data_IF_796727472168
#
_entry.id   IF_796727472168
#
_cell.length_a   1.000
_cell.length_b   1.000
_cell.length_c   1.000
_cell.angle_alpha   90.00
_cell.angle_beta   90.00
_cell.angle_gamma   90.00
#
_symmetry.space_group_name_H-M   'P 1'
#
loop_
_entity.id
_entity.type
_entity.pdbx_description
1 polymer ?
#
# COMPACT_ATOMS: atom_id res chain seq x y z
N UNK A 1 -17.60 -15.03 16.37
CA UNK A 1 -17.05 -13.65 16.82
C UNK A 1 -18.11 -12.63 15.88
N UNK A 2 -19.08 -11.58 15.68
CA UNK A 2 -19.35 -10.63 15.33
C UNK A 2 -18.93 -9.89 15.57
N UNK A 3 -17.93 -8.92 14.09
CA UNK A 3 -17.52 -7.58 14.32
C UNK A 3 -18.32 -6.11 13.96
N UNK A 4 -18.46 -5.24 14.82
CA UNK A 4 -19.18 -3.75 14.44
C UNK A 4 -18.22 -2.91 13.60
N UNK A 5 -18.64 -2.32 12.92
CA UNK A 5 -17.57 -1.13 11.87
C UNK A 5 -18.04 0.21 11.86
N UNK A 6 -17.41 1.06 12.06
CA UNK A 6 -17.95 2.28 12.20
C UNK A 6 -16.90 3.16 12.02
N UNK A 7 -17.24 4.74 11.64
CA UNK A 7 -16.13 5.78 11.60
C UNK A 7 -15.30 5.87 12.71
N UNK A 8 -14.62 6.57 12.24
CA UNK A 8 -13.57 6.88 13.17
C UNK A 8 -13.61 7.94 14.60
N UNK A 9 -13.76 8.02 15.57
CA UNK A 9 -14.02 9.84 16.17
C UNK A 9 -13.25 10.10 16.87
N UNK A 10 -13.17 11.43 17.15
CA UNK A 10 -12.11 11.96 17.67
C UNK A 10 -11.43 11.23 19.25
N UNK A 11 -12.00 10.53 19.29
CA UNK A 11 -11.82 10.00 21.11
C UNK A 11 -11.01 8.52 20.68
N UNK A 12 -11.04 8.31 19.19
CA UNK A 12 -10.39 7.11 18.99
C UNK A 12 -9.16 7.20 18.65
N UNK A 13 -8.82 8.57 17.94
CA UNK A 13 -7.22 8.85 17.46
C UNK A 13 -6.37 8.76 18.28
N UNK A 14 -6.43 9.03 19.38
CA UNK A 14 -4.85 8.61 20.41
C UNK A 14 -4.88 7.42 20.64
N UNK A 15 -5.79 6.36 20.67
CA UNK A 15 -5.48 5.08 20.89
C UNK A 15 -4.97 4.02 19.08
N UNK A 16 -5.84 4.92 18.16
CA UNK A 16 -4.85 4.07 17.16
C UNK A 16 -4.07 4.89 16.65
N UNK A 17 -3.43 6.08 17.01
CA UNK A 17 -2.34 6.64 16.89
C UNK A 17 -1.15 5.68 16.79
N UNK A 18 -1.53 5.27 18.44
CA UNK A 18 -0.40 4.42 18.74
C UNK A 18 -0.17 3.14 18.07
N UNK A 19 -0.58 2.76 16.89
CA UNK A 19 -0.89 1.41 16.41
C UNK A 19 -0.20 1.28 14.87
N UNK A 20 -0.34 2.74 14.63
CA UNK A 20 0.00 3.92 13.12
C UNK A 20 1.97 4.30 13.37
N UNK A 21 2.71 4.39 12.38
CA UNK A 21 3.45 4.64 11.89
C UNK A 21 3.59 6.30 12.83
N UNK A 22 4.63 6.50 12.85
CA UNK A 22 4.48 7.80 13.65
C UNK A 22 4.64 8.81 12.33
N UNK A 23 4.80 8.61 10.97
CA UNK A 23 4.15 9.14 9.64
C UNK A 23 3.04 9.13 9.03
N UNK A 24 1.98 8.53 9.70
CA UNK A 24 0.66 8.41 9.45
C UNK A 24 -0.08 9.48 9.73
N UNK A 25 -0.90 9.72 8.33
CA UNK A 25 -1.46 10.99 8.61
C UNK A 25 -2.97 10.94 9.82
N UNK A 26 -2.89 11.30 10.90
CA UNK A 26 -4.41 11.03 11.72
C UNK A 26 -5.31 11.82 11.86
N UNK A 27 -5.48 12.86 10.78
CA UNK A 27 -6.64 13.68 10.58
C UNK A 27 -7.72 12.64 10.33
N UNK A 28 -8.93 13.60 11.08
CA UNK A 28 -10.10 12.79 10.47
C UNK A 28 -10.72 13.23 9.02
N UNK A 29 -11.47 12.22 8.64
CA UNK A 29 -12.11 12.75 6.95
C UNK A 29 -12.84 13.28 6.76
N UNK A 30 -13.23 14.82 6.41
CA UNK A 30 -14.08 15.13 6.54
C UNK A 30 -15.57 14.39 5.97
N UNK A 31 -16.42 14.98 6.60
CA UNK A 31 -18.24 14.25 6.30
C UNK A 31 -18.69 14.38 4.67
N UNK A 32 -18.78 13.54 4.01
CA UNK A 32 -19.53 13.76 3.19
C UNK A 32 -18.41 13.43 1.92
N UNK A 33 -17.43 13.34 2.17
CA UNK A 33 -15.92 13.14 0.99
C UNK A 33 -15.57 11.65 0.64
N UNK A 34 -15.35 11.24 -0.57
CA UNK A 34 -14.95 9.87 -0.91
C UNK A 34 -13.80 9.61 0.26
N UNK A 35 -13.39 10.20 1.52
CA UNK A 35 -12.59 9.65 2.09
C UNK A 35 -13.08 8.99 3.47
N UNK A 36 -12.76 7.86 4.24
CA UNK A 36 -13.15 6.96 5.32
C UNK A 36 -12.06 6.67 6.35
N UNK A 37 -12.05 6.21 7.17
CA UNK A 37 -11.42 5.99 8.63
C UNK A 37 -12.21 5.17 9.34
N UNK A 38 -12.18 3.92 9.17
CA UNK A 38 -12.92 2.72 10.17
C UNK A 38 -12.02 1.98 11.08
N UNK A 39 -12.99 1.98 12.11
CA UNK A 39 -12.60 1.02 13.07
C UNK A 39 -13.40 -0.24 13.07
N UNK A 40 -12.90 -1.36 13.69
CA UNK A 40 -13.64 -2.76 13.93
C UNK A 40 -13.20 -2.84 15.60
N UNK A 41 -14.68 -2.86 15.83
CA UNK A 41 -14.92 -3.45 17.31
C UNK A 41 -15.06 -4.96 17.24
N UNK A 42 -14.56 -5.40 18.42
CA UNK A 42 -15.19 -7.05 18.61
C UNK A 42 -16.38 -6.81 19.59
N UNK A 43 -17.28 -8.05 18.76
CA UNK A 43 -18.28 -7.78 19.40
C UNK A 43 -18.78 -7.74 20.88
N UNK A 44 -19.73 -7.02 20.77
CA UNK A 44 -20.15 -6.04 22.87
C UNK A 44 -19.82 -5.08 22.88
N UNK A 45 -18.83 -4.41 22.46
CA UNK A 45 -18.10 -3.23 23.05
C UNK A 45 -17.37 -3.17 24.06
N UNK A 46 -16.59 -4.36 24.96
CA UNK A 46 -16.42 -4.44 25.97
C UNK A 46 -14.87 -4.96 25.40
N UNK A 47 -14.24 -5.10 23.92
CA UNK A 47 -12.90 -4.83 23.98
C UNK A 47 -11.88 -3.70 23.34
N UNK A 48 -13.21 -2.78 22.98
CA UNK A 48 -12.65 -1.73 22.67
C UNK A 48 -12.51 -1.22 20.96
N UNK A 49 -11.44 -0.59 21.36
CA UNK A 49 -11.29 -0.81 19.72
C UNK A 49 -10.09 -1.42 19.13
N UNK A 50 -9.89 -2.35 17.99
CA UNK A 50 -9.35 -3.67 17.43
C UNK A 50 -8.69 -3.42 16.33
N UNK A 51 -8.91 -3.06 15.14
CA UNK A 51 -8.49 -3.23 14.33
C UNK A 51 -8.64 -1.42 13.25
N UNK A 52 -8.05 -0.77 12.81
CA UNK A 52 -8.60 0.29 11.84
C UNK A 52 -8.45 -0.15 10.32
N UNK A 53 -8.82 0.86 9.37
CA UNK A 53 -8.59 1.49 8.05
C UNK A 53 -9.11 2.04 7.05
N UNK A 54 -8.03 2.85 6.52
CA UNK A 54 -8.45 4.18 5.98
C UNK A 54 -8.62 4.04 4.80
N UNK A 55 -9.76 4.72 4.13
CA UNK A 55 -9.92 4.85 2.90
C UNK A 55 -9.56 6.20 2.31
N UNK A 56 -8.35 6.21 1.31
CA UNK A 56 -8.43 7.51 0.95
C UNK A 56 -9.20 7.60 -0.61
N UNK A 57 -9.83 8.99 -0.75
CA UNK A 57 -10.57 8.89 -2.07
C UNK A 57 -9.18 9.19 -3.35
N UNK A 58 -9.68 9.51 -4.22
CA UNK A 58 -8.77 9.51 -5.65
C UNK A 58 -7.72 10.30 -5.54
N UNK A 59 -6.75 9.70 -5.64
CA UNK A 59 -5.14 9.92 -4.95
C UNK A 59 -4.67 10.42 -6.24
N UNK A 60 -3.45 11.12 -6.21
CA UNK A 60 -3.33 11.33 -7.50
C UNK A 60 -3.13 12.64 -8.38
N UNK A 61 -4.50 13.07 -7.45
CA UNK A 61 -5.12 14.58 -8.24
C UNK A 61 -4.75 15.57 -7.98
N UNK A 62 -3.98 15.85 -6.82
CA UNK A 62 -3.31 17.18 -6.32
C UNK A 62 -1.42 17.33 -6.64
N UNK A 63 -1.44 16.16 -6.91
CA UNK A 63 -0.09 15.97 -6.75
C UNK A 63 0.41 14.36 -6.87
N UNK A 64 1.14 14.00 -8.04
CA UNK A 64 1.08 12.79 -8.90
C UNK A 64 1.93 12.05 -7.55
N UNK A 65 1.49 10.76 -7.86
CA UNK A 65 1.79 9.58 -6.84
C UNK A 65 2.50 8.66 -7.86
N UNK A 66 3.61 8.27 -7.53
CA UNK A 66 4.63 6.95 -8.71
C UNK A 66 4.72 6.26 -8.00
N UNK A 67 5.01 5.12 -8.98
CA UNK A 67 5.38 3.98 -8.44
C UNK A 67 6.42 3.55 -9.82
N UNK A 68 6.83 2.46 -9.13
CA UNK A 68 7.76 1.71 -10.69
C UNK A 68 6.74 0.35 -11.10
N UNK A 69 6.41 0.54 -12.61
CA UNK A 69 6.14 -0.32 -13.18
C UNK A 69 7.11 -1.47 -13.53
N UNK A 70 6.90 -2.56 -13.07
CA UNK A 70 7.29 -4.27 -13.73
C UNK A 70 7.28 -4.66 -14.30
N UNK A 71 7.88 -4.17 -15.54
CA UNK A 71 8.08 -5.03 -16.88
C UNK A 71 9.18 -5.76 -17.20
N UNK A 72 8.89 -6.67 -18.45
CA UNK A 72 9.41 -7.19 -18.52
C UNK A 72 10.15 -7.32 -20.39
N UNK A 73 11.62 -7.04 -20.34
CA UNK A 73 11.77 -7.62 -22.14
C UNK A 73 12.75 -8.74 -22.09
N UNK A 74 12.80 -9.10 -23.34
CA UNK A 74 13.35 -10.22 -23.74
C UNK A 74 14.37 -10.09 -25.24
N UNK A 75 15.39 -10.19 -24.45
CA UNK A 75 16.71 -9.80 -25.31
C UNK A 75 17.07 -11.68 -26.43
N UNK A 76 16.63 -11.45 -27.38
CA UNK A 76 16.81 -12.68 -28.23
C UNK A 76 18.02 -12.40 -29.35
N UNK A 77 19.23 -13.40 -29.52
CA UNK A 77 19.87 -13.16 -30.53
C UNK A 77 19.93 -15.32 -30.77
N UNK A 78 18.74 -15.64 -31.87
CA UNK A 78 19.31 -16.99 -32.43
C UNK A 78 20.48 -17.14 -33.04
N UNK A 79 20.88 -16.59 -33.50
CA UNK A 79 22.91 -17.19 -34.20
C UNK A 79 23.37 -17.74 -33.11
N UNK A 80 23.34 -16.49 -31.93
CA UNK A 80 24.23 -16.83 -30.56
C UNK A 80 23.17 -17.87 -29.52
N UNK A 81 22.14 -18.33 -30.01
CA UNK A 81 21.29 -19.11 -28.69
C UNK A 81 21.26 -18.42 -27.63
N UNK A 82 20.78 -17.54 -27.57
CA UNK A 82 20.78 -16.34 -26.82
C UNK A 82 18.99 -15.91 -26.76
N UNK A 83 18.02 -16.45 -25.46
CA UNK A 83 17.23 -16.02 -25.19
C UNK A 83 16.61 -15.57 -23.34
N UNK A 84 16.90 -14.17 -23.16
CA UNK A 84 17.23 -13.64 -22.01
C UNK A 84 16.15 -12.77 -21.67
N UNK A 85 15.53 -13.10 -20.58
CA UNK A 85 14.35 -12.31 -19.73
C UNK A 85 14.93 -11.62 -19.15
N UNK A 86 14.52 -10.16 -18.78
CA UNK A 86 15.00 -9.57 -17.56
C UNK A 86 13.83 -8.51 -17.15
N UNK A 87 14.06 -8.35 -15.75
CA UNK A 87 13.11 -7.70 -15.43
C UNK A 87 13.42 -5.90 -15.70
N UNK A 88 12.50 -4.93 -15.79
CA UNK A 88 12.05 -3.45 -16.08
C UNK A 88 11.78 -3.04 -15.13
N UNK A 89 12.18 -1.42 -14.41
CA UNK A 89 11.44 -0.67 -13.30
C UNK A 89 11.24 0.64 -14.62
N UNK A 90 10.07 1.16 -14.93
CA UNK A 90 9.62 2.66 -15.50
C UNK A 90 8.86 3.33 -14.31
N UNK A 91 9.35 4.36 -14.44
CA UNK A 91 8.55 5.27 -13.36
C UNK A 91 7.21 5.94 -13.87
N UNK A 92 6.21 5.85 -13.38
CA UNK A 92 5.18 6.14 -13.70
C UNK A 92 3.81 6.45 -12.80
N UNK A 93 2.50 6.81 -12.88
CA UNK A 93 1.34 7.10 -12.04
C UNK A 93 0.04 6.66 -12.70
N UNK A 94 0.43 5.56 -12.78
CA UNK A 94 -0.76 4.51 -13.40
C UNK A 94 -2.38 4.65 -12.78
N UNK A 95 -2.14 4.67 -11.00
CA UNK A 95 -2.99 4.88 -10.46
C UNK A 95 -3.27 6.23 -9.66
N UNK A 96 -3.30 7.19 -10.84
CA UNK A 96 -3.74 8.26 -10.38
C UNK A 96 -5.28 8.39 -10.73
N UNK A 97 -6.56 8.92 -9.47
CA UNK A 97 -7.45 8.86 -9.64
C UNK A 97 -8.28 7.63 -9.03
N UNK A 98 -7.30 6.65 -8.76
CA UNK A 98 -7.69 5.50 -7.99
C UNK A 98 -7.81 5.56 -6.07
N UNK A 99 -8.87 5.03 -5.85
CA UNK A 99 -8.86 5.16 -4.23
C UNK A 99 -8.05 4.05 -3.82
N UNK A 100 -7.54 4.17 -2.05
CA UNK A 100 -6.24 3.69 -1.59
C UNK A 100 -6.68 3.21 -0.49
N UNK A 101 -6.70 1.77 -0.27
CA UNK A 101 -6.69 1.26 1.25
C UNK A 101 -5.80 1.86 2.10
N UNK A 102 -5.50 2.00 2.86
CA UNK A 102 -4.12 2.69 3.87
C UNK A 102 -4.11 2.63 4.89
N UNK A 103 -3.00 2.76 5.85
CA UNK A 103 -2.89 2.98 7.28
C UNK A 103 -4.04 1.50 8.28
N UNK A 104 -3.89 0.86 7.56
CA UNK A 104 -4.08 -0.53 8.06
C UNK A 104 -3.44 -0.83 9.33
N UNK A 105 -3.78 -0.78 10.46
CA UNK A 105 -3.55 -0.95 12.26
C UNK A 105 -4.68 -1.97 12.66
N UNK A 106 -3.73 -2.38 13.58
CA UNK A 106 -4.44 -3.23 14.16
C UNK A 106 -4.32 -3.32 15.86
N UNK A 107 -4.90 -3.93 16.67
CA UNK A 107 -4.23 -4.17 18.63
C UNK A 107 -3.54 -5.21 18.85
N UNK A 108 -2.10 -5.09 19.09
CA UNK A 108 -1.06 -5.89 19.36
C UNK A 108 -1.50 -7.17 19.94
N UNK A 109 -2.30 -7.27 20.26
CA UNK A 109 -2.89 -8.61 21.54
C UNK A 109 -3.85 -9.30 20.74
N UNK A 110 -4.21 -8.92 19.19
CA UNK A 110 -5.19 -9.77 18.71
C UNK A 110 -4.33 -10.73 18.12
N UNK A 111 -5.11 -12.14 18.04
CA UNK A 111 -4.63 -13.40 16.96
C UNK A 111 -4.92 -12.89 16.03
N UNK A 112 -4.36 -13.85 15.31
CA UNK A 112 -4.01 -14.11 13.76
C UNK A 112 -5.32 -14.08 13.26
N UNK A 113 -6.32 -15.29 14.16
CA UNK A 113 -7.52 -15.66 13.67
C UNK A 113 -8.78 -14.21 13.79
N UNK A 114 -8.62 -13.37 15.18
CA UNK A 114 -9.10 -12.67 15.36
C UNK A 114 -9.15 -11.13 14.31
N UNK A 115 -7.45 -11.05 13.98
CA UNK A 115 -7.11 -10.26 12.82
C UNK A 115 -7.84 -10.29 11.35
N UNK A 116 -7.36 -11.81 11.31
CA UNK A 116 -7.95 -11.77 10.07
C UNK A 116 -9.58 -11.27 9.99
N UNK A 117 -10.43 -12.00 10.63
CA UNK A 117 -11.66 -11.59 11.02
C UNK A 117 -12.56 -9.60 11.24
N UNK A 118 -11.54 -9.30 11.78
CA UNK A 118 -11.22 -7.46 11.52
C UNK A 118 -11.14 -7.21 10.01
N UNK A 119 -9.92 -8.00 9.29
CA UNK A 119 -9.65 -6.83 8.28
C UNK A 119 -10.85 -7.38 7.22
N UNK A 120 -11.23 -8.46 7.47
CA UNK A 120 -12.85 -9.04 6.30
C UNK A 120 -13.54 -7.77 6.85
N UNK A 121 -13.93 -7.58 7.85
CA UNK A 121 -14.87 -6.99 8.40
C UNK A 121 -14.58 -5.42 7.90
N UNK A 122 -13.82 -4.76 7.91
CA UNK A 122 -12.83 -3.61 7.58
C UNK A 122 -12.63 -3.52 6.20
N UNK A 123 -13.03 -4.90 5.07
CA UNK A 123 -12.90 -4.67 3.44
C UNK A 123 -14.26 -4.77 3.47
N UNK A 124 -14.90 -5.48 3.97
CA UNK A 124 -16.78 -5.17 3.30
C UNK A 124 -17.14 -3.76 3.71
N UNK A 125 -16.67 -3.20 5.44
CA UNK A 125 -16.98 -2.06 5.16
C UNK A 125 -16.29 -0.31 4.63
N UNK A 126 -15.55 -1.30 3.81
CA UNK A 126 -14.51 -0.25 3.17
C UNK A 126 -15.32 -0.63 1.46
N UNK A 127 -15.74 -1.42 0.99
CA UNK A 127 -16.26 -1.69 -0.26
C UNK A 127 -17.81 -0.85 -0.35
N UNK A 128 -18.41 -1.25 0.87
CA UNK A 128 -19.60 -0.35 1.28
C UNK A 128 -19.78 0.80 0.80
N UNK A 129 -18.63 1.80 1.44
CA UNK A 129 -18.25 2.84 1.53
C UNK A 129 -17.96 3.56 0.29
N UNK A 130 -17.14 2.95 -0.45
CA UNK A 130 -16.64 2.99 -1.56
C UNK A 130 -17.15 2.83 -2.68
N UNK A 131 -18.84 2.09 -2.84
CA UNK A 131 -20.06 2.26 -3.37
C UNK A 131 -20.58 2.97 -3.19
N UNK A 132 -21.11 3.46 -1.71
CA UNK A 132 -21.60 4.55 -1.26
C UNK A 132 -21.28 6.15 -2.26
N UNK A 133 -19.97 6.18 -2.08
CA UNK A 133 -19.04 7.43 -2.59
C UNK A 133 -18.65 6.92 -4.10
N UNK A 134 -19.39 6.19 -4.94
CA UNK A 134 -18.47 6.16 -6.13
C UNK A 134 -18.90 7.33 -7.01
N UNK A 135 -19.97 7.90 -6.93
CA UNK A 135 -20.04 9.03 -8.02
C UNK A 135 -19.06 10.30 -7.90
N UNK A 136 -18.14 10.07 -6.58
CA UNK A 136 -17.04 10.68 -6.50
C UNK A 136 -15.78 10.30 -6.68
N UNK A 137 -15.75 9.05 -6.85
CA UNK A 137 -14.31 8.24 -6.97
C UNK A 137 -14.48 7.34 -8.57
N UNK A 138 -13.05 7.23 -8.46
CA UNK A 138 -13.02 6.10 -9.82
C UNK A 138 -13.39 4.59 -9.39
N UNK A 139 -13.36 3.77 -10.12
CA UNK A 139 -13.92 2.34 -9.83
C UNK A 139 -12.25 1.47 -9.23
N UNK A 140 -11.33 2.17 -9.76
CA UNK A 140 -10.26 1.41 -9.64
C UNK A 140 -9.98 1.50 -8.27
N UNK A 141 -9.19 0.44 -7.00
CA UNK A 141 -9.17 0.58 -5.63
C UNK A 141 -7.54 -0.42 -5.50
N UNK A 142 -6.86 0.58 -5.08
CA UNK A 142 -5.67 -0.35 -4.41
C UNK A 142 -5.11 -0.05 -3.06
N UNK A 143 -3.91 -0.75 -2.90
CA UNK A 143 -3.38 -1.33 -1.56
C UNK A 143 -1.98 -1.31 -1.43
N UNK A 144 -1.29 -0.49 -1.00
CA UNK A 144 0.47 -0.31 -1.03
C UNK A 144 0.81 -1.43 0.17
N UNK A 145 1.24 -2.46 0.21
CA UNK A 145 2.05 -3.20 1.01
C UNK A 145 3.08 -2.80 1.23
N UNK A 146 3.80 -2.73 2.67
CA UNK A 146 5.72 -2.44 3.06
C UNK A 146 6.26 -3.06 2.18
N UNK A 147 7.75 -2.42 1.79
CA UNK A 147 8.54 -3.67 1.35
C UNK A 147 9.32 -3.95 2.57
N UNK A 148 10.30 -5.08 2.18
CA UNK A 148 11.37 -5.50 2.92
C UNK A 148 12.02 -5.12 3.68
N UNK A 149 12.61 -5.11 4.72
CA UNK A 149 13.48 -3.66 5.56
C UNK A 149 14.74 -5.25 5.55
N UNK A 150 16.24 -4.89 6.26
CA UNK A 150 17.19 -5.41 6.81
C UNK A 150 16.94 -5.49 7.70
N UNK A 151 18.03 -6.09 8.42
CA UNK A 151 18.23 -5.90 9.73
C UNK A 151 18.66 -5.14 10.88
N UNK A 152 18.88 -4.00 10.27
CA UNK A 152 19.38 -2.46 10.26
C UNK A 152 18.19 -1.52 10.19
N UNK A 153 16.75 -2.28 9.72
CA UNK A 153 15.75 -1.35 9.13
C UNK A 153 15.70 -0.67 8.11
N UNK A 154 16.80 -0.84 6.91
CA UNK A 154 16.66 -0.43 5.77
C UNK A 154 16.15 -0.75 4.85
N UNK A 155 15.57 -0.18 3.82
CA UNK A 155 15.20 -0.89 2.65
C UNK A 155 16.24 -1.33 1.78
N UNK A 156 16.26 -2.64 1.32
CA UNK A 156 17.41 -3.20 0.02
C UNK A 156 17.33 -2.52 -1.01
N UNK A 157 15.61 -2.47 -1.24
CA UNK A 157 15.35 -1.82 -2.62
C UNK A 157 15.89 0.46 -2.26
N UNK A 158 15.65 0.63 -1.57
CA UNK A 158 16.51 2.03 -1.65
C UNK A 158 17.72 2.29 -1.57
N UNK A 159 18.92 0.88 -0.96
CA UNK A 159 20.06 0.87 -1.06
C UNK A 159 20.33 0.42 -2.87
N UNK A 160 19.47 -0.50 -3.45
CA UNK A 160 20.14 -0.85 -4.66
C UNK A 160 19.72 0.30 -5.72
N UNK A 161 18.95 1.15 -5.30
CA UNK A 161 18.39 2.23 -6.50
C UNK A 161 17.93 3.54 -5.93
N UNK A 162 17.27 3.80 -4.48
CA UNK A 162 17.11 4.96 -4.30
C UNK A 162 18.40 6.24 -4.06
N UNK A 163 19.20 5.47 -3.15
CA UNK A 163 20.14 5.98 -2.59
C UNK A 163 20.87 6.82 -3.31
N UNK A 164 21.38 6.03 -5.02
CA UNK A 164 22.07 6.90 -5.61
C UNK A 164 21.79 8.13 -6.27
N UNK A 165 20.21 8.66 -6.08
CA UNK A 165 19.60 10.03 -6.62
C UNK A 165 19.28 10.51 -5.43
N UNK A 166 19.16 10.08 -3.96
CA UNK A 166 18.90 10.79 -2.56
C UNK A 166 19.88 9.94 -1.69
N UNK A 167 21.08 10.26 -1.18
CA UNK A 167 21.88 9.85 -0.23
C UNK A 167 20.58 9.91 1.24
N UNK A 168 19.95 10.95 1.36
CA UNK A 168 19.27 10.30 2.78
C UNK A 168 18.52 9.65 2.52
N UNK A 169 17.98 9.02 4.17
CA UNK A 169 17.11 8.64 4.24
C UNK A 169 15.79 8.89 3.89
N UNK A 170 15.13 7.65 3.60
CA UNK A 170 13.31 8.21 2.73
C UNK A 170 12.55 8.17 3.92
N UNK A 171 12.93 7.53 4.75
CA UNK A 171 11.74 7.55 5.80
C UNK A 171 12.03 8.87 6.84
N UNK A 172 12.53 9.18 6.74
CA UNK A 172 12.97 10.73 7.35
C UNK A 172 12.32 11.62 6.78
N UNK A 173 12.51 11.76 5.16
CA UNK A 173 11.85 12.75 4.05
C UNK A 173 10.15 12.32 4.09
N UNK A 174 9.76 11.13 4.01
CA UNK A 174 8.48 10.95 4.87
C UNK A 174 7.47 11.30 5.79
N UNK A 175 8.74 11.41 6.89
CA UNK A 175 7.70 11.67 8.08
C UNK A 175 8.01 13.42 8.31
N UNK A 176 8.84 14.00 7.57
CA UNK A 176 8.58 15.15 7.41
C UNK A 176 7.37 16.28 6.61
N UNK A 177 7.33 15.39 5.73
CA UNK A 177 6.80 15.95 4.53
C UNK A 177 5.44 14.89 4.02
N UNK A 178 5.41 13.68 5.02
CA UNK A 178 4.06 12.89 4.52
C UNK A 178 4.01 12.63 3.39
N UNK A 179 3.04 12.94 2.87
CA UNK A 179 2.64 12.55 0.95
C UNK A 179 3.34 13.22 -0.04
N UNK A 180 3.56 14.72 0.22
CA UNK A 180 4.66 15.37 -0.39
C UNK A 180 5.66 14.56 -0.36
N UNK A 181 6.28 14.01 0.74
CA UNK A 181 7.75 13.85 0.65
C UNK A 181 7.99 12.76 -0.72
N UNK A 182 6.84 11.63 -0.56
CA UNK A 182 7.20 10.52 -1.68
C UNK A 182 6.93 11.17 -3.30
N UNK A 183 6.22 12.72 -3.66
CA UNK A 183 6.24 13.16 -4.83
C UNK A 183 7.56 13.63 -4.92
N UNK A 184 8.36 14.21 -3.90
CA UNK A 184 9.63 15.38 -3.85
C UNK A 184 10.65 14.25 -4.45
N UNK A 185 10.62 12.53 -3.93
CA UNK A 185 11.70 11.92 -3.81
C UNK A 185 11.37 11.17 -5.33
N UNK A 186 10.41 11.24 -5.49
CA UNK A 186 9.81 10.68 -7.36
C UNK A 186 10.16 11.55 -8.02
N UNK A 187 10.44 12.71 -8.10
CA UNK A 187 11.23 13.99 -9.26
C UNK A 187 12.64 13.59 -9.15
N UNK A 188 13.48 12.92 -8.38
CA UNK A 188 14.83 12.55 -8.06
C UNK A 188 15.01 11.18 -8.93
N UNK A 189 13.97 10.51 -8.67
CA UNK A 189 13.94 8.99 -9.43
C UNK A 189 14.50 9.08 -11.08
N UNK A 190 15.21 8.16 -11.73
CA UNK A 190 15.20 7.93 -12.84
C UNK A 190 13.92 7.85 -13.72
N UNK A 191 13.59 8.36 -14.73
CA UNK A 191 12.53 8.37 -15.81
C UNK A 191 12.73 7.91 -16.84
N UNK A 192 13.55 7.40 -17.17
CA UNK A 192 14.26 5.84 -18.37
C UNK A 192 13.89 5.21 -17.54
N UNK A 193 13.60 3.67 -18.44
CA UNK A 193 13.71 2.23 -18.20
C UNK A 193 15.18 1.88 -17.34
N UNK A 194 14.58 1.31 -16.60
CA UNK A 194 15.79 1.18 -15.59
C UNK A 194 15.79 -0.91 -15.14
N UNK A 195 17.09 -1.93 -15.60
CA UNK A 195 16.88 -3.03 -15.87
C UNK A 195 17.48 -3.28 -14.49
N UNK A 196 16.44 -4.41 -13.99
CA UNK A 196 16.88 -4.64 -12.76
C UNK A 196 17.76 -5.51 -12.36
N UNK A 197 18.45 -5.73 -13.74
CA UNK A 197 19.82 -6.29 -13.54
C UNK A 197 21.19 -5.53 -12.79
N UNK A 198 20.62 -4.03 -13.11
CA UNK A 198 21.51 -2.92 -12.91
C UNK A 198 21.48 -2.73 -11.52
N UNK A 199 20.31 -3.30 -10.60
CA UNK A 199 20.23 -3.27 -8.83
C UNK A 199 21.31 -4.36 -8.49
N UNK A 200 21.50 -4.56 -7.02
CA UNK A 200 22.12 -5.07 -6.32
C UNK A 200 21.34 -6.25 -6.22
N UNK A 201 21.89 -7.55 -5.75
CA UNK A 201 20.99 -8.89 -5.43
C UNK A 201 19.99 -8.70 -4.49
N UNK A 202 20.52 -7.98 -3.59
CA UNK A 202 19.07 -7.88 -2.38
C UNK A 202 18.25 -6.96 -2.91
N UNK A 203 18.63 -5.95 -3.77
CA UNK A 203 17.39 -4.55 -3.84
C UNK A 203 16.54 -5.75 -4.89
N UNK A 204 17.60 -6.53 -5.98
CA UNK A 204 16.13 -7.41 -6.67
C UNK A 204 15.38 -8.51 -5.81
N UNK A 205 15.73 -9.08 -5.15
CA UNK A 205 15.14 -10.49 -4.51
C UNK A 205 13.93 -9.17 -3.45
N UNK A 206 14.25 -7.72 -3.23
CA UNK A 206 13.46 -7.26 -2.54
C UNK A 206 11.96 -6.36 -3.41
N UNK A 207 11.98 -6.68 -4.90
CA UNK A 207 11.53 -6.42 -5.38
C UNK A 207 9.82 -6.97 -5.21
N UNK A 208 8.70 -6.33 -5.28
CA UNK A 208 7.64 -6.72 -4.75
C UNK A 208 7.25 -7.55 -3.94
N UNK A 209 8.05 -7.75 -2.34
CA UNK A 209 8.51 -8.60 -1.59
C UNK A 209 7.49 -7.95 -0.42
N UNK A 210 6.58 -8.36 -0.11
CA UNK A 210 5.83 -7.36 1.42
C UNK A 210 6.77 -7.44 2.58
N UNK A 211 6.61 -6.94 3.41
CA UNK A 211 7.06 -7.28 4.83
C UNK A 211 6.87 -8.16 5.52
N UNK A 212 7.12 -9.28 6.30
CA UNK A 212 6.68 -10.49 7.09
C UNK A 212 5.05 -9.76 7.71
N UNK A 213 5.13 -8.82 8.34
CA UNK A 213 4.33 -8.19 9.00
C UNK A 213 2.82 -8.12 8.27
N UNK A 214 2.93 -7.66 7.31
CA UNK A 214 1.68 -7.60 6.06
C UNK A 214 1.16 -8.56 5.54
N UNK A 215 1.95 -10.14 5.84
CA UNK A 215 1.23 -11.30 5.07
C UNK A 215 0.00 -11.57 5.56
N UNK A 216 -0.93 -11.13 5.90
CA UNK A 216 -2.00 -11.71 6.74
C UNK A 216 -3.11 -10.49 6.08
N UNK A 217 -2.71 -9.43 5.55
CA UNK A 217 -3.54 -8.15 4.99
C UNK A 217 -3.10 -8.63 3.63
N UNK A 218 -1.98 -9.08 3.09
CA UNK A 218 -1.76 -9.37 2.02
C UNK A 218 -2.95 -11.04 1.38
N UNK A 219 -2.62 -11.91 2.10
CA UNK A 219 -3.83 -12.79 2.22
C UNK A 219 -5.17 -12.26 2.08
N UNK A 220 -5.83 -11.65 2.92
CA UNK A 220 -7.15 -11.06 2.86
C UNK A 220 -7.46 -10.17 1.96
N UNK A 221 -6.38 -9.38 1.19
CA UNK A 221 -7.00 -8.67 -0.07
C UNK A 221 -6.67 -9.59 -1.19
N UNK A 222 -6.03 -10.67 -1.40
CA UNK A 222 -5.64 -11.85 -2.12
C UNK A 222 -7.39 -12.11 -2.11
N UNK A 223 -7.82 -12.90 -0.90
CA UNK A 223 -9.28 -13.72 -1.06
C UNK A 223 -10.23 -12.32 -0.92
N UNK A 224 -10.27 -11.41 -1.42
CA UNK A 224 -10.80 -10.37 -1.67
C UNK A 224 -11.24 -10.06 -3.11
N UNK A 225 -10.16 -10.54 -3.66
CA UNK A 225 -9.81 -10.32 -5.38
C UNK A 225 -8.83 -9.44 -5.40
N UNK A 226 -8.35 -9.07 -4.62
CA UNK A 226 -7.33 -8.29 -4.80
C UNK A 226 -6.03 -8.71 -5.77
N UNK A 227 -5.44 -8.22 -6.59
CA UNK A 227 -4.14 -9.08 -7.28
C UNK A 227 -2.79 -7.87 -7.56
N UNK A 228 -1.84 -8.44 -7.65
CA UNK A 228 -0.70 -7.47 -7.75
C UNK A 228 -0.50 -6.89 -9.21
N UNK A 229 -0.45 -5.81 -9.48
CA UNK A 229 -0.59 -4.48 -10.33
C UNK A 229 0.34 -4.60 -11.26
N UNK A 230 1.64 -5.34 -10.55
CA UNK A 230 2.67 -4.85 -11.40
C UNK A 230 3.38 -3.42 -10.69
N UNK A 231 2.84 -3.33 -9.89
CA UNK A 231 3.96 -2.10 -9.43
C UNK A 231 4.51 -2.05 -7.87
N UNK A 232 5.77 -1.37 -8.06
CA UNK A 232 5.98 -1.50 -6.34
C UNK A 232 6.33 0.26 -5.99
N UNK A 233 6.20 0.22 -4.99
CA UNK A 233 6.63 1.60 -4.15
C UNK A 233 8.02 1.63 -4.73
N UNK A 234 8.32 3.22 -4.91
CA UNK A 234 9.23 3.89 -4.99
C UNK A 234 10.79 3.89 -4.56
N UNK A 235 10.51 3.52 -2.76
CA UNK A 235 11.36 3.64 -1.46
C UNK A 235 11.12 2.79 -1.39
N UNK A 236 10.32 1.72 -0.80
CA UNK A 236 11.01 0.13 -0.41
C UNK A 236 10.69 -1.26 -1.22
N UNK A 237 10.35 -0.74 -2.41
CA UNK A 237 9.86 -1.64 -3.70
C UNK A 237 8.82 -2.55 -2.96
N UNK A 238 8.24 -2.46 -1.77
CA UNK A 238 6.42 -3.20 -1.63
C UNK A 238 5.75 -2.67 -2.58
N UNK A 239 5.06 -4.20 -2.65
CA UNK A 239 4.16 -4.52 -3.99
C UNK A 239 2.93 -3.65 -3.46
N UNK A 240 2.23 -3.17 -5.05
CA UNK A 240 0.52 -2.39 -4.56
C UNK A 240 0.11 -3.21 -5.64
N UNK A 241 -1.21 -3.84 -4.51
CA UNK A 241 -2.50 -4.80 -4.93
C UNK A 241 -3.32 -3.65 -5.33
N UNK A 242 -4.40 -4.12 -6.15
CA UNK A 242 -5.31 -3.25 -7.27
C UNK A 242 -6.30 -4.48 -7.20
N UNK A 243 -7.99 -3.64 -7.48
CA UNK A 243 -8.97 -3.99 -7.90
C UNK A 243 -10.03 -3.31 -8.52
N UNK A 244 -10.68 -3.88 -9.42
CA UNK A 244 -12.16 -2.72 -9.79
C UNK A 244 -12.67 -3.06 -8.35
N UNK A 245 -13.87 -2.05 -8.35
CA UNK A 245 -14.90 -2.28 -7.41
C UNK A 245 -16.07 -3.03 -8.31
N UNK A 246 -16.43 -3.13 -9.38
CA UNK A 246 -17.36 -4.12 -9.75
C UNK A 246 -16.84 -5.42 -9.50
N UNK A 247 -15.58 -5.74 -9.63
CA UNK A 247 -15.03 -7.32 -9.60
C UNK A 247 -14.75 -7.43 -8.07
N UNK A 248 -14.77 -6.85 -6.98
CA UNK A 248 -14.66 -7.06 -5.77
C UNK A 248 -15.34 -7.93 -5.16
N UNK A 249 -14.84 -8.99 -5.48
CA UNK A 249 -15.80 -10.26 -4.78
C UNK A 249 -15.85 -9.83 -3.33
N UNK A 250 -16.51 -9.73 -2.52
CA UNK A 250 -16.32 -10.60 -1.41
C UNK A 250 -17.01 -11.93 -1.04
N UNK A 251 -15.99 -13.22 -1.27
CA UNK A 251 -16.50 -14.55 -0.64
C UNK A 251 -17.02 -14.34 0.55
N UNK A 252 -18.01 -14.62 0.92
CA UNK A 252 -18.77 -14.94 1.86
C UNK A 252 -18.51 -15.47 2.57
#
# INVERSE_FOLDING_TARGET
MRWTVRPVQAADVPVLSAWLPASADTTLPEPGTAAAWLLAEGADGACGPSACLRVRGPIGLRRPRHWYHVGCVVHAAPELQLFHRQHTLLLGNDHTGASELAAGAHHPALDAAAQALAWRALLMAAREHLQATRALQGGMVIAELPGLRDDQGRSPFWQGLGRHFHAGDPDAVLQRLGGDGRAQLAALMPRQVVYASFLSPAAQAAMAQAAPSARLWMDTLADAGFRYSHHIDIVDGGPVFETHLDSWCARR
#
